data_IF_002497772107
#
_entry.id   IF_002497772107
#
_cell.length_a   1.000
_cell.length_b   1.000
_cell.length_c   1.000
_cell.angle_alpha   90.00
_cell.angle_beta   90.00
_cell.angle_gamma   90.00
#
_symmetry.space_group_name_H-M   'P 1'
#
loop_
_entity.id
_entity.type
_entity.pdbx_description
1 polymer ?
#
# COMPACT_ATOMS: atom_id res chain seq x y z
N UNK A 1 -23.45 -36.53 -21.38
CA UNK A 1 -22.89 -36.34 -20.11
C UNK A 1 -24.41 -36.15 -19.56
N UNK A 2 -24.59 -36.27 -18.06
CA UNK A 2 -25.96 -35.81 -16.96
C UNK A 2 -25.62 -34.16 -16.32
N UNK A 3 -26.81 -34.46 -15.98
CA UNK A 3 -26.97 -32.67 -15.51
C UNK A 3 -25.69 -32.13 -14.59
N UNK A 4 -25.76 -33.19 -13.71
CA UNK A 4 -25.09 -32.66 -12.54
C UNK A 4 -23.81 -32.80 -12.98
N UNK A 5 -23.14 -33.82 -13.89
CA UNK A 5 -21.61 -33.93 -14.07
C UNK A 5 -21.50 -31.67 -15.30
N UNK A 6 -22.16 -31.55 -15.64
CA UNK A 6 -22.51 -30.48 -16.57
C UNK A 6 -22.30 -29.16 -15.26
N UNK A 7 -23.41 -28.93 -14.55
CA UNK A 7 -23.23 -28.43 -12.93
C UNK A 7 -22.00 -28.30 -12.00
N UNK A 8 -21.19 -29.60 -11.98
CA UNK A 8 -19.75 -29.65 -11.48
C UNK A 8 -18.84 -29.40 -11.84
N UNK A 9 -18.66 -29.46 -13.64
CA UNK A 9 -17.93 -28.69 -14.62
C UNK A 9 -17.93 -27.09 -14.27
N UNK A 10 -19.16 -26.89 -14.55
CA UNK A 10 -19.01 -25.25 -14.70
C UNK A 10 -18.72 -24.69 -13.33
N UNK A 11 -19.03 -25.18 -11.99
CA UNK A 11 -18.41 -24.71 -10.91
C UNK A 11 -17.09 -24.49 -10.50
N UNK A 12 -16.26 -25.77 -10.98
CA UNK A 12 -15.12 -25.95 -10.97
C UNK A 12 -14.20 -24.65 -12.05
N UNK A 13 -14.96 -24.66 -13.39
CA UNK A 13 -14.47 -23.23 -14.02
C UNK A 13 -14.17 -22.26 -13.12
N UNK A 14 -15.80 -21.86 -12.80
CA UNK A 14 -15.76 -20.58 -12.27
C UNK A 14 -15.10 -20.29 -10.56
N UNK A 15 -14.59 -21.26 -10.58
CA UNK A 15 -13.76 -21.63 -8.83
C UNK A 15 -12.27 -20.85 -9.79
N UNK A 16 -11.51 -21.86 -10.56
CA UNK A 16 -10.85 -21.50 -11.01
C UNK A 16 -10.28 -20.08 -11.76
N UNK A 17 -11.06 -19.63 -12.58
CA UNK A 17 -11.28 -18.26 -13.12
C UNK A 17 -11.08 -17.05 -11.66
N UNK A 18 -12.01 -17.41 -10.54
CA UNK A 18 -11.97 -16.45 -9.38
C UNK A 18 -10.49 -16.67 -8.81
N UNK A 19 -10.06 -17.60 -8.79
CA UNK A 19 -8.69 -17.68 -8.35
C UNK A 19 -7.20 -17.23 -9.02
N UNK A 20 -7.56 -17.74 -10.43
CA UNK A 20 -6.47 -16.31 -11.06
C UNK A 20 -6.66 -15.32 -11.34
N UNK A 21 -7.82 -14.61 -11.42
CA UNK A 21 -8.01 -13.06 -11.06
C UNK A 21 -7.41 -12.88 -10.01
N UNK A 22 -7.86 -13.39 -8.13
CA UNK A 22 -7.30 -13.09 -7.05
C UNK A 22 -5.72 -12.99 -7.50
N UNK A 23 -5.03 -13.88 -7.94
CA UNK A 23 -3.84 -13.99 -8.08
C UNK A 23 -2.97 -13.07 -8.77
N UNK A 24 -3.59 -12.63 -9.77
CA UNK A 24 -3.43 -11.61 -10.64
C UNK A 24 -3.53 -10.14 -10.19
N UNK A 25 -4.54 -9.72 -9.71
CA UNK A 25 -4.56 -8.51 -8.45
C UNK A 25 -3.80 -8.52 -7.36
N UNK A 26 -3.77 -9.48 -6.33
CA UNK A 26 -2.21 -9.76 -5.75
C UNK A 26 -0.64 -9.47 -6.51
N UNK A 27 -0.61 -9.95 -7.35
CA UNK A 27 0.55 -9.50 -8.09
C UNK A 27 0.53 -8.05 -8.61
N UNK A 28 -0.32 -7.45 -9.11
CA UNK A 28 -0.46 -6.21 -9.76
C UNK A 28 -0.04 -5.18 -8.32
N UNK A 29 -0.70 -5.32 -7.33
CA UNK A 29 -0.75 -4.55 -6.20
C UNK A 29 0.55 -4.80 -5.26
N UNK A 30 1.36 -5.98 -5.49
CA UNK A 30 2.69 -6.23 -5.14
C UNK A 30 3.63 -5.27 -5.54
N UNK A 31 3.73 -5.21 -7.16
CA UNK A 31 4.39 -4.81 -7.79
C UNK A 31 4.21 -3.05 -7.54
N UNK A 32 2.97 -2.94 -7.66
CA UNK A 32 2.71 -1.13 -7.18
C UNK A 32 3.81 -0.77 -5.85
N UNK A 33 3.56 -1.04 -4.93
CA UNK A 33 3.83 -0.93 -3.51
C UNK A 33 5.37 -1.40 -3.52
N UNK A 34 5.67 -1.93 -4.34
CA UNK A 34 7.52 -2.66 -4.65
C UNK A 34 8.15 -1.02 -4.80
N UNK A 35 7.21 -1.04 -6.16
CA UNK A 35 7.90 0.36 -7.14
C UNK A 35 7.86 1.82 -6.16
N UNK A 36 6.70 1.68 -5.12
CA UNK A 36 6.23 3.21 -4.26
C UNK A 36 7.77 2.88 -3.44
N UNK A 37 7.89 1.72 -2.59
CA UNK A 37 8.81 1.49 -1.89
C UNK A 37 10.26 2.16 -2.11
N UNK A 38 10.53 1.26 -3.25
CA UNK A 38 11.94 2.04 -3.91
C UNK A 38 11.81 3.80 -4.63
N UNK A 39 10.76 4.02 -5.03
CA UNK A 39 10.57 5.51 -5.24
C UNK A 39 10.65 6.75 -3.70
N UNK A 40 10.29 6.14 -2.70
CA UNK A 40 10.27 6.70 -1.47
C UNK A 40 11.70 7.37 -1.13
N UNK A 41 12.31 6.31 -1.57
CA UNK A 41 13.87 6.34 -0.96
C UNK A 41 14.52 6.93 0.48
N UNK A 42 13.70 6.20 1.13
CA UNK A 42 13.85 6.29 2.50
C UNK A 42 13.20 5.57 3.50
N UNK A 43 13.28 4.83 4.28
CA UNK A 43 13.51 3.72 5.19
C UNK A 43 12.69 4.16 6.62
N UNK A 44 12.46 3.39 7.43
CA UNK A 44 12.04 3.56 9.03
C UNK A 44 13.65 4.05 9.91
N UNK A 45 13.32 4.91 10.35
CA UNK A 45 13.80 5.88 11.15
C UNK A 45 14.71 7.05 10.57
N UNK A 46 14.27 7.34 8.94
CA UNK A 46 14.75 8.41 8.38
C UNK A 46 13.93 9.57 8.88
N UNK A 47 15.00 10.75 8.84
CA UNK A 47 14.29 12.04 8.71
C UNK A 47 13.69 12.94 7.32
N UNK A 48 12.32 13.36 7.54
CA UNK A 48 11.74 13.39 6.09
C UNK A 48 11.13 14.98 6.45
N UNK A 49 10.92 15.38 4.88
CA UNK A 49 9.69 16.78 5.06
C UNK A 49 8.90 16.15 3.68
N UNK A 50 7.64 15.98 4.32
CA UNK A 50 6.70 15.46 3.35
C UNK A 50 6.31 16.68 2.18
N UNK A 51 6.61 16.61 0.56
CA UNK A 51 6.15 17.48 0.00
C UNK A 51 4.79 17.92 -0.73
N UNK A 52 4.39 16.06 -1.03
CA UNK A 52 3.18 16.28 -0.80
C UNK A 52 2.60 15.27 -0.11
N UNK A 53 1.37 15.62 0.26
CA UNK A 53 0.39 14.15 1.36
C UNK A 53 -0.87 13.63 0.25
N UNK A 54 -0.88 12.45 0.16
CA UNK A 54 -2.16 12.13 -0.56
C UNK A 54 -3.21 11.46 0.59
N UNK A 55 -4.03 10.56 0.30
CA UNK A 55 -4.97 10.71 1.31
C UNK A 55 -4.71 10.22 2.78
N UNK A 56 -4.97 10.67 4.26
CA UNK A 56 -4.22 9.98 4.95
C UNK A 56 -5.32 10.53 6.18
N UNK A 57 -4.60 10.37 7.81
CA UNK A 57 -4.94 10.79 8.89
C UNK A 57 -3.82 11.45 9.92
N UNK A 58 -3.85 12.73 10.46
CA UNK A 58 -3.06 13.38 10.95
C UNK A 58 -3.90 13.73 12.37
N UNK A 59 -2.87 13.71 13.88
CA UNK A 59 -3.46 14.69 14.78
C UNK A 59 -3.31 16.18 14.37
N UNK A 60 -4.57 17.00 15.43
CA UNK A 60 -4.25 18.40 15.52
C UNK A 60 -3.35 19.11 15.51
N UNK A 61 -1.91 18.37 16.18
CA UNK A 61 -1.17 19.28 16.42
C UNK A 61 0.23 18.65 14.87
N UNK A 62 0.01 18.20 14.12
CA UNK A 62 0.70 17.62 13.23
C UNK A 62 1.22 18.77 12.44
N UNK A 63 2.67 19.07 11.89
CA UNK A 63 3.02 20.00 11.27
C UNK A 63 2.98 19.60 9.55
N UNK A 64 2.45 20.30 9.10
CA UNK A 64 2.75 19.29 7.55
C UNK A 64 4.00 20.13 6.64
N UNK A 65 4.72 21.15 7.46
CA UNK A 65 5.60 22.02 6.72
C UNK A 65 7.22 21.46 7.52
N UNK A 66 6.92 20.43 8.49
CA UNK A 66 7.80 20.27 9.57
C UNK A 66 8.76 19.50 8.83
N UNK A 67 9.55 19.00 9.44
CA UNK A 67 10.65 17.90 9.44
C UNK A 67 9.95 16.47 10.69
N UNK A 68 10.04 15.37 9.78
CA UNK A 68 9.35 14.23 10.20
C UNK A 68 9.90 13.15 10.18
N UNK A 69 9.58 12.10 11.64
CA UNK A 69 10.57 10.65 11.49
C UNK A 69 9.91 10.03 10.89
N UNK A 70 10.03 8.66 9.85
CA UNK A 70 9.31 7.67 9.61
C UNK A 70 9.36 6.51 10.66
N UNK A 71 7.96 6.11 11.16
CA UNK A 71 7.95 5.34 12.13
C UNK A 71 7.70 3.98 11.67
N UNK A 72 6.82 3.91 10.14
CA UNK A 72 6.10 3.23 9.96
C UNK A 72 6.15 3.06 8.11
N UNK A 73 6.18 1.61 7.51
CA UNK A 73 5.87 1.73 6.06
C UNK A 73 4.98 0.02 5.83
N UNK A 74 3.89 0.41 5.66
CA UNK A 74 3.08 -0.83 5.44
C UNK A 74 2.98 -1.48 3.88
N UNK A 75 2.37 -2.43 3.84
CA UNK A 75 2.74 -3.79 2.43
C UNK A 75 1.89 -2.33 1.62
N UNK A 76 0.70 -1.91 1.95
CA UNK A 76 -0.60 -1.06 1.26
C UNK A 76 0.10 0.27 0.49
N UNK A 77 1.22 0.85 1.18
CA UNK A 77 2.09 1.56 0.72
C UNK A 77 1.59 3.26 1.85
N UNK A 78 0.94 3.08 3.30
CA UNK A 78 1.27 4.17 4.21
C UNK A 78 1.86 4.29 5.24
N UNK A 79 2.80 5.58 4.72
CA UNK A 79 3.94 5.64 5.87
C UNK A 79 4.04 6.57 7.10
N UNK A 80 4.06 5.82 8.35
CA UNK A 80 3.72 6.51 9.50
C UNK A 80 5.25 7.43 9.66
N UNK A 81 4.38 8.72 10.69
CA UNK A 81 5.06 9.66 10.83
C UNK A 81 5.18 9.88 12.24
N UNK A 82 6.28 10.21 12.84
CA UNK A 82 6.63 10.71 14.42
C UNK A 82 5.44 9.65 15.65
N UNK A 83 5.71 8.68 15.52
CA UNK A 83 5.12 7.71 16.26
C UNK A 83 3.36 7.87 15.81
N UNK A 84 3.06 7.81 15.00
CA UNK A 84 1.55 7.77 14.41
C UNK A 84 0.48 9.36 14.73
N UNK A 85 1.47 10.05 14.99
CA UNK A 85 0.92 11.62 14.48
C UNK A 85 0.11 11.48 13.29
N UNK A 86 0.36 10.87 12.23
CA UNK A 86 0.15 10.89 10.56
C UNK A 86 0.46 9.99 9.91
N UNK A 87 -0.58 9.23 9.37
CA UNK A 87 -0.36 8.13 8.26
C UNK A 87 -0.74 8.68 7.19
N UNK A 88 -0.11 8.54 5.63
CA UNK A 88 -0.33 9.35 4.82
C UNK A 88 -0.19 8.81 3.92
N UNK A 89 -1.09 7.97 2.94
CA UNK A 89 -1.02 6.96 1.97
C UNK A 89 -0.22 7.23 0.79
N UNK A 90 0.97 6.78 0.03
CA UNK A 90 2.49 7.14 -0.68
C UNK A 90 2.69 8.61 -0.80
N UNK A 91 2.61 9.36 0.10
CA UNK A 91 3.29 10.65 0.09
C UNK A 91 4.47 10.69 -0.61
N UNK A 92 4.93 12.05 -1.22
CA UNK A 92 6.19 12.78 -1.61
C UNK A 92 6.76 13.08 -0.45
N UNK A 93 7.97 12.47 -0.62
CA UNK A 93 8.97 12.99 0.53
C UNK A 93 10.53 13.51 0.42
N UNK A 94 11.14 14.64 0.95
CA UNK A 94 12.30 14.64 0.75
C UNK A 94 13.02 14.11 1.75
N UNK A 95 14.10 13.07 1.54
CA UNK A 95 15.27 12.91 3.12
C UNK A 95 15.39 14.17 3.19
N UNK A 96 15.90 13.76 4.79
CA UNK A 96 17.12 15.56 5.01
C UNK A 96 18.46 14.52 5.96
N UNK A 97 19.16 14.79 5.26
CA UNK A 97 20.64 14.56 5.68
C UNK A 97 21.11 14.91 6.65
#
# INVERSE_FOLDING_TARGET
MNNTNKHIFNAIGDTFVTLLLALSISKKNIKAVKKFIESLGANVGDKVIVLQGGSGSYSSDWDNEGEHTITDIDFAGNVEFDNGKAKIFRPRIKLIK
#
